data_IF_500983153361
#
_entry.id   IF_500983153361
#
_cell.length_a   1.000
_cell.length_b   1.000
_cell.length_c   1.000
_cell.angle_alpha   90.00
_cell.angle_beta   90.00
_cell.angle_gamma   90.00
#
_symmetry.space_group_name_H-M   'P 1'
#
loop_
_entity.id
_entity.type
_entity.pdbx_description
1 polymer ?
#
# COMPACT_ATOMS: atom_id res chain seq x y z
N UNK A 1 -14.30 -12.53 6.90
CA UNK A 1 -13.27 -11.39 7.83
C UNK A 1 -12.71 -10.74 6.70
N UNK A 2 -12.55 -11.83 5.60
CA UNK A 2 -12.39 -10.21 4.38
C UNK A 2 -13.07 -9.13 4.16
N UNK A 3 -14.22 -9.60 3.69
CA UNK A 3 -15.23 -8.73 3.91
C UNK A 3 -15.34 -7.44 4.88
N UNK A 4 -15.15 -7.59 5.98
CA UNK A 4 -15.28 -6.91 6.91
C UNK A 4 -13.92 -5.82 7.62
N UNK A 5 -12.84 -6.45 6.78
CA UNK A 5 -11.63 -5.68 6.34
C UNK A 5 -11.72 -4.52 5.71
N UNK A 6 -12.48 -5.37 4.41
CA UNK A 6 -12.28 -4.54 3.04
C UNK A 6 -13.14 -3.25 3.58
N UNK A 7 -14.09 -3.66 4.51
CA UNK A 7 -15.51 -2.27 4.59
C UNK A 7 -14.98 -1.26 5.31
N UNK A 8 -14.32 -1.79 6.19
CA UNK A 8 -12.98 -0.60 7.64
C UNK A 8 -12.50 0.09 6.47
N UNK A 9 -11.51 -0.52 5.33
CA UNK A 9 -10.49 0.33 4.80
C UNK A 9 -11.13 1.25 3.67
N UNK A 10 -12.39 0.64 2.89
CA UNK A 10 -13.00 1.37 2.19
C UNK A 10 -13.55 2.79 2.99
N UNK A 11 -14.15 2.62 4.40
CA UNK A 11 -14.77 3.79 4.92
C UNK A 11 -13.92 4.57 5.53
N UNK A 12 -12.34 4.04 5.77
CA UNK A 12 -11.26 4.89 5.92
C UNK A 12 -10.94 5.51 4.72
N UNK A 13 -10.75 4.92 3.82
CA UNK A 13 -10.79 6.04 2.67
C UNK A 13 -11.58 6.70 2.33
N UNK A 14 -12.92 6.61 2.14
CA UNK A 14 -13.94 7.61 2.45
C UNK A 14 -13.79 8.87 3.01
N UNK A 15 -14.01 7.90 4.34
CA UNK A 15 -13.37 9.32 5.22
C UNK A 15 -12.07 10.54 4.33
N UNK A 16 -10.90 9.84 4.51
CA UNK A 16 -9.55 10.21 3.90
C UNK A 16 -9.92 11.25 2.91
N UNK A 17 -11.01 10.75 1.96
CA UNK A 17 -10.83 11.60 0.18
C UNK A 17 -12.32 12.58 0.47
N UNK A 18 -12.91 12.45 1.47
CA UNK A 18 -14.15 13.53 2.13
C UNK A 18 -13.90 14.55 2.73
N UNK A 19 -12.85 13.83 3.64
CA UNK A 19 -12.60 15.12 4.78
C UNK A 19 -13.69 15.93 5.68
N UNK A 20 -14.42 14.97 5.94
CA UNK A 20 -15.78 15.48 6.35
C UNK A 20 -16.38 15.01 7.45
N UNK A 21 -16.60 15.65 8.54
CA UNK A 21 -17.39 14.61 9.34
C UNK A 21 -19.13 14.64 9.50
N UNK A 22 -19.51 15.14 8.01
CA UNK A 22 -20.96 15.77 8.32
C UNK A 22 -21.54 14.16 7.78
N UNK A 23 -22.62 14.25 8.86
CA UNK A 23 -23.53 13.01 9.29
C UNK A 23 -24.11 12.59 8.12
N UNK A 24 -24.35 12.92 6.56
CA UNK A 24 -25.29 12.42 6.23
C UNK A 24 -23.99 11.88 5.32
N UNK A 25 -23.21 12.42 4.85
CA UNK A 25 -21.62 12.09 3.91
C UNK A 25 -21.28 10.89 4.84
N UNK A 26 -21.19 10.95 6.13
CA UNK A 26 -20.72 9.53 6.93
C UNK A 26 -21.47 8.30 6.65
N UNK A 27 -23.24 8.78 6.86
CA UNK A 27 -23.66 7.35 6.49
C UNK A 27 -24.14 7.00 4.47
N UNK A 28 -23.84 7.54 3.92
CA UNK A 28 -23.82 7.60 2.35
C UNK A 28 -22.38 6.63 2.60
N UNK A 29 -21.02 7.10 3.07
CA UNK A 29 -19.95 6.22 3.02
C UNK A 29 -19.51 5.23 3.68
N UNK A 30 -20.92 4.97 4.83
CA UNK A 30 -20.95 3.37 5.24
C UNK A 30 -21.67 2.64 4.21
N UNK A 31 -22.93 3.05 4.10
CA UNK A 31 -23.50 2.31 2.96
C UNK A 31 -22.88 1.79 1.61
N UNK A 32 -21.96 2.54 1.12
CA UNK A 32 -21.38 2.30 0.27
C UNK A 32 -20.21 1.32 0.20
N UNK A 33 -19.17 1.70 1.43
CA UNK A 33 -17.60 0.81 2.04
C UNK A 33 -18.88 -0.33 2.16
N UNK A 34 -19.91 -0.81 2.60
CA UNK A 34 -20.51 -2.19 2.86
C UNK A 34 -20.87 -2.93 1.96
N UNK A 35 -21.43 -1.89 0.69
CA UNK A 35 -22.01 -2.50 -0.83
C UNK A 35 -20.31 -2.80 -1.06
N UNK A 36 -19.51 -2.31 -1.34
CA UNK A 36 -18.33 -2.55 -1.68
C UNK A 36 -17.48 -4.04 -1.27
N UNK A 37 -17.93 -4.01 0.11
CA UNK A 37 -17.34 -5.10 1.19
C UNK A 37 -17.72 -6.33 0.44
N UNK A 38 -19.16 -6.60 0.26
CA UNK A 38 -20.06 -7.30 0.13
C UNK A 38 -19.77 -7.84 -1.48
N UNK A 39 -19.72 -7.39 -2.23
CA UNK A 39 -19.07 -7.51 -3.82
C UNK A 39 -18.13 -7.95 -4.22
N UNK A 40 -17.09 -7.07 -3.78
CA UNK A 40 -15.49 -7.41 -3.80
C UNK A 40 -14.53 -8.03 -2.76
N UNK A 41 -15.39 -8.43 -1.57
CA UNK A 41 -14.88 -9.02 -0.49
C UNK A 41 -13.70 -10.62 -0.51
N UNK A 42 -14.49 -11.23 -1.72
CA UNK A 42 -14.03 -12.14 -2.00
C UNK A 42 -12.60 -12.12 -3.06
N UNK A 43 -12.50 -10.75 -3.79
CA UNK A 43 -10.97 -10.68 -4.28
C UNK A 43 -10.26 -9.95 -3.38
N UNK A 44 -10.49 -10.01 -2.18
CA UNK A 44 -9.40 -9.33 -1.30
C UNK A 44 -8.74 -10.30 -0.89
N UNK A 45 -7.55 -9.55 0.00
CA UNK A 45 -6.14 -10.57 0.02
C UNK A 45 -6.57 -11.55 1.21
N UNK A 46 -6.25 -12.97 0.62
CA UNK A 46 -6.47 -14.46 1.37
C UNK A 46 -5.99 -14.45 2.61
N UNK A 47 -4.88 -13.50 3.52
CA UNK A 47 -4.91 -13.10 4.94
C UNK A 47 -4.85 -11.70 5.58
N UNK A 48 -6.24 -11.42 4.98
CA UNK A 48 -6.68 -10.49 5.92
C UNK A 48 -6.69 -9.78 7.20
N UNK A 49 -6.98 -11.52 7.88
CA UNK A 49 -6.84 -11.66 9.26
C UNK A 49 -5.47 -10.86 9.93
N UNK A 50 -4.41 -11.02 9.17
CA UNK A 50 -3.19 -10.27 9.96
C UNK A 50 -3.28 -9.25 9.68
N UNK A 51 -3.97 -7.90 9.00
CA UNK A 51 -3.93 -6.43 8.95
C UNK A 51 -4.06 -6.15 10.74
N UNK A 52 -5.19 -7.05 11.33
CA UNK A 52 -5.08 -6.65 12.58
C UNK A 52 -3.97 -6.87 13.50
N UNK A 53 -2.62 -7.16 12.77
CA UNK A 53 -2.11 -7.45 13.96
C UNK A 53 -1.34 -6.12 14.52
N UNK A 54 -1.18 -5.56 15.42
CA UNK A 54 -0.87 -4.31 15.71
C UNK A 54 1.08 -4.17 15.66
N UNK A 55 1.36 -5.38 15.66
CA UNK A 55 2.89 -4.93 15.20
C UNK A 55 3.59 -5.35 13.70
N UNK A 56 2.52 -5.79 13.13
CA UNK A 56 2.89 -5.67 11.17
C UNK A 56 2.58 -3.53 10.83
N UNK A 57 1.35 -3.30 11.84
CA UNK A 57 0.55 -1.79 11.62
C UNK A 57 2.48 -0.97 11.87
N UNK A 58 2.87 -1.28 12.73
CA UNK A 58 4.23 -0.90 13.51
C UNK A 58 5.56 -1.26 12.73
N UNK A 59 5.52 -2.04 12.18
CA UNK A 59 6.54 -2.34 11.30
C UNK A 59 6.11 -1.52 9.98
N UNK A 60 5.32 -1.31 9.11
CA UNK A 60 4.66 -0.45 7.98
C UNK A 60 4.67 0.94 7.94
N UNK A 61 4.83 1.33 8.81
CA UNK A 61 5.09 2.74 9.69
C UNK A 61 6.23 2.85 10.06
N UNK A 62 6.91 1.99 10.54
CA UNK A 62 8.63 2.28 10.20
C UNK A 62 8.84 2.24 8.74
N UNK A 63 8.91 1.38 8.09
CA UNK A 63 9.33 0.91 6.46
C UNK A 63 8.87 2.14 5.64
N UNK A 64 7.57 2.97 6.19
CA UNK A 64 7.21 3.87 4.92
C UNK A 64 8.46 4.64 4.90
N UNK A 65 8.85 5.58 6.40
CA UNK A 65 10.06 6.86 6.01
C UNK A 65 11.17 5.88 5.42
N UNK A 66 11.47 4.43 5.97
CA UNK A 66 12.72 4.18 5.27
C UNK A 66 13.08 4.04 4.18
N UNK A 67 11.86 3.02 3.43
CA UNK A 67 11.21 2.90 1.88
C UNK A 67 11.40 4.28 1.29
N UNK A 68 10.84 5.59 1.66
CA UNK A 68 10.91 6.76 1.41
C UNK A 68 12.58 7.66 0.82
N UNK A 69 12.90 7.46 2.21
CA UNK A 69 14.48 7.64 1.83
C UNK A 69 15.68 6.71 1.15
N UNK A 70 15.12 5.61 1.06
CA UNK A 70 16.07 4.94 -0.09
C UNK A 70 15.82 5.30 -1.16
N UNK A 71 14.70 5.58 -1.76
CA UNK A 71 13.65 6.19 -3.02
C UNK A 71 14.17 7.15 -3.49
N UNK A 72 14.26 8.06 -2.43
CA UNK A 72 14.39 9.16 -2.90
C UNK A 72 16.22 9.11 -2.89
N UNK A 73 17.38 8.60 -2.55
CA UNK A 73 18.53 8.61 -2.92
C UNK A 73 18.51 7.67 -4.16
N UNK A 74 17.95 6.95 -4.72
CA UNK A 74 17.90 6.19 -5.93
C UNK A 74 17.77 6.91 -6.93
N UNK A 75 16.24 8.03 -6.90
CA UNK A 75 16.17 8.76 -7.89
C UNK A 75 17.41 9.95 -7.95
N UNK A 76 18.00 9.99 -6.82
CA UNK A 76 19.48 11.43 -7.23
C UNK A 76 20.60 10.37 -7.79
N UNK A 77 20.83 9.07 -7.63
CA UNK A 77 21.56 8.25 -7.84
C UNK A 77 20.95 8.34 -9.69
N UNK A 78 20.32 7.89 -10.09
CA UNK A 78 19.89 8.07 -11.74
C UNK A 78 19.98 9.26 -11.95
N UNK A 79 19.38 10.41 -10.89
CA UNK A 79 19.55 12.00 -11.82
C UNK A 79 21.05 11.85 -11.88
N UNK A 80 22.12 11.80 -11.11
CA UNK A 80 23.06 12.15 -11.47
C UNK A 80 23.60 11.41 -12.78
N UNK A 81 23.70 9.98 -12.82
CA UNK A 81 23.88 9.33 -13.67
C UNK A 81 23.53 9.74 -15.03
N UNK A 82 22.53 9.97 -15.29
CA UNK A 82 21.93 10.90 -17.00
C UNK A 82 22.26 12.41 -16.85
N UNK A 83 22.92 12.99 -16.32
CA UNK A 83 23.52 14.59 -15.88
C UNK A 83 25.30 14.51 -16.32
N UNK A 84 25.37 13.05 -15.48
CA UNK A 84 26.95 12.68 -16.03
C UNK A 84 27.17 12.56 -17.48
N UNK A 85 27.89 13.51 -18.38
CA UNK A 85 28.53 13.22 -19.35
C UNK A 85 29.35 12.29 -19.98
N UNK A 86 29.32 11.07 -18.73
CA UNK A 86 30.27 9.84 -19.78
C UNK A 86 29.03 8.62 -19.46
N UNK A 87 27.85 9.54 -19.28
CA UNK A 87 26.68 8.30 -18.74
C UNK A 87 27.12 6.67 -18.09
N UNK A 88 27.82 6.35 -16.91
CA UNK A 88 28.57 5.73 -16.39
C UNK A 88 27.19 4.34 -16.13
N UNK A 89 26.24 3.33 -17.17
CA UNK A 89 25.73 2.67 -17.32
C UNK A 89 25.93 1.56 -18.23
N UNK A 90 26.03 0.13 -16.98
CA UNK A 90 26.86 -1.08 -17.60
C UNK A 90 25.41 -2.17 -17.28
N UNK A 91 25.05 -2.48 -18.58
CA UNK A 91 23.72 -2.79 -18.04
C UNK A 91 23.95 -4.62 -18.31
N UNK A 92 23.00 -5.39 -17.41
CA UNK A 92 23.12 -6.82 -17.13
C UNK A 92 22.06 -7.48 -16.38
N UNK A 93 21.68 -8.33 -16.72
CA UNK A 93 20.28 -9.53 -16.04
C UNK A 93 21.28 -10.25 -15.07
N UNK A 94 20.73 -10.04 -13.54
CA UNK A 94 20.73 -10.40 -12.70
C UNK A 94 20.14 -11.22 -12.35
N UNK A 95 19.69 -12.51 -11.77
CA UNK A 95 18.96 -13.43 -11.43
C UNK A 95 18.85 -13.02 -9.82
N UNK A 96 18.01 -12.93 -9.27
CA UNK A 96 17.59 -12.97 -7.71
C UNK A 96 16.60 -13.76 -7.29
N UNK A 97 17.16 -15.07 -6.47
CA UNK A 97 16.49 -15.62 -5.62
C UNK A 97 15.68 -15.51 -4.87
N UNK A 98 14.53 -15.54 -4.34
CA UNK A 98 13.66 -15.50 -3.04
C UNK A 98 13.08 -16.74 -2.50
N UNK A 99 13.22 -16.36 -1.10
CA UNK A 99 12.56 -17.49 -0.47
C UNK A 99 10.83 -17.18 0.14
N UNK A 100 10.65 -16.14 -0.79
CA UNK A 100 8.54 -15.72 -0.15
C UNK A 100 7.95 -16.86 -1.07
N UNK A 101 7.15 -16.79 -0.06
CA UNK A 101 5.80 -17.97 -0.19
C UNK A 101 4.46 -17.80 -0.49
N UNK A 102 4.39 -16.09 0.16
CA UNK A 102 2.92 -15.19 -0.62
C UNK A 102 3.74 -14.68 -1.96
N UNK A 103 2.07 -14.66 -2.94
CA UNK A 103 1.89 -13.48 -3.87
C UNK A 103 1.85 -12.26 -3.47
N UNK A 104 1.08 -11.79 -2.53
CA UNK A 104 1.09 -10.55 -1.91
C UNK A 104 1.98 -9.80 -1.04
N UNK A 105 3.30 -10.64 -0.79
CA UNK A 105 4.25 -10.20 0.19
C UNK A 105 4.89 -8.52 0.46
#
# INVERSE_FOLDING_TARGET
>A
MKKLVLGIISFLCWMVLTWTLYLPSLLVGLVVSMFIALWFGDVFVERAKNFFQIKRLAYLLYYIPLFTYYCLLANFDVAYRVLHPALPIEPGIVKVKTTLTNTTA
#
